data_IF_021319572359
#
_entry.id   IF_021319572359
#
_cell.length_a   1.000
_cell.length_b   1.000
_cell.length_c   1.000
_cell.angle_alpha   90.00
_cell.angle_beta   90.00
_cell.angle_gamma   90.00
#
_symmetry.space_group_name_H-M   'P 1'
#
loop_
_entity.id
_entity.type
_entity.pdbx_description
1 polymer ?
#
# COMPACT_ATOMS: atom_id res chain seq x y z
N UNK A 1 26.22 12.69 6.08
CA UNK A 1 25.16 12.12 5.10
C UNK A 1 24.08 10.99 5.51
N UNK A 2 23.34 11.48 6.74
CA UNK A 2 22.89 10.58 7.79
C UNK A 2 21.47 10.90 7.80
N UNK A 3 20.87 11.94 7.29
CA UNK A 3 19.34 12.64 7.75
C UNK A 3 18.30 11.84 6.54
N UNK A 4 18.83 11.66 5.25
CA UNK A 4 18.21 11.26 4.71
C UNK A 4 17.63 9.04 4.46
N UNK A 5 18.88 8.88 5.81
CA UNK A 5 18.53 7.57 5.81
C UNK A 5 17.56 7.04 6.90
N UNK A 6 17.31 7.77 8.38
CA UNK A 6 16.73 7.57 9.12
C UNK A 6 15.03 8.37 9.17
N UNK A 7 14.55 9.27 8.07
CA UNK A 7 13.45 9.11 7.30
C UNK A 7 12.74 8.07 6.76
N UNK A 8 13.64 7.51 6.29
CA UNK A 8 13.09 6.32 4.95
C UNK A 8 12.79 4.63 5.93
N UNK A 9 13.34 4.62 6.97
CA UNK A 9 13.63 3.73 7.97
C UNK A 9 12.02 3.93 8.44
N UNK A 10 11.77 5.14 9.00
CA UNK A 10 10.51 5.70 9.74
C UNK A 10 9.41 5.42 8.79
N UNK A 11 9.53 6.01 7.58
CA UNK A 11 8.45 5.95 6.61
C UNK A 11 8.14 4.15 6.70
N UNK A 12 8.79 3.50 6.39
CA UNK A 12 8.68 2.05 6.14
C UNK A 12 8.18 1.61 7.45
N UNK A 13 8.42 1.98 8.44
CA UNK A 13 7.96 1.42 9.89
C UNK A 13 6.72 1.86 9.86
N UNK A 14 6.28 2.79 9.47
CA UNK A 14 4.64 3.99 9.39
C UNK A 14 3.73 3.15 8.38
N UNK A 15 4.73 2.39 7.11
CA UNK A 15 3.66 2.02 6.19
C UNK A 15 3.15 0.40 6.88
N UNK A 16 4.27 -0.60 7.61
CA UNK A 16 3.60 -1.38 8.19
C UNK A 16 2.96 -1.68 9.28
N UNK A 17 2.91 -0.20 10.42
CA UNK A 17 1.96 -0.22 10.65
C UNK A 17 0.77 0.31 10.19
N UNK A 18 0.54 0.65 9.27
CA UNK A 18 -0.44 0.96 8.75
C UNK A 18 -0.71 -0.11 8.22
N UNK A 19 -0.50 -0.90 7.28
CA UNK A 19 -0.90 -2.53 7.09
C UNK A 19 -1.67 -3.27 8.44
N UNK A 20 -1.07 -3.74 9.47
CA UNK A 20 -1.98 -3.39 10.38
C UNK A 20 -2.99 -3.18 10.64
N UNK A 21 -3.12 -2.07 10.90
CA UNK A 21 -4.10 -1.44 10.56
C UNK A 21 -5.19 -1.30 9.63
N UNK A 22 -5.32 -1.87 8.47
CA UNK A 22 -5.63 -2.40 7.44
C UNK A 22 -6.32 -4.01 7.78
N UNK A 23 -6.08 -4.85 8.55
CA UNK A 23 -6.04 -6.49 9.23
C UNK A 23 -5.10 -7.38 8.69
N UNK A 24 -4.15 -6.85 8.76
CA UNK A 24 -2.72 -7.49 8.32
C UNK A 24 -2.86 -7.81 6.58
N UNK A 25 -2.26 -8.84 6.31
CA UNK A 25 -1.93 -9.11 5.46
C UNK A 25 -3.17 -10.15 4.79
N UNK A 26 -3.99 -10.66 5.80
CA UNK A 26 -5.49 -11.18 5.15
C UNK A 26 -6.26 -10.27 4.91
N UNK A 27 -6.59 -9.09 5.61
CA UNK A 27 -6.81 -7.91 5.64
C UNK A 27 -6.93 -7.05 4.19
N UNK A 28 -5.72 -7.19 3.85
CA UNK A 28 -5.50 -7.12 2.59
C UNK A 28 -6.03 -7.84 1.33
N UNK A 29 -5.74 -9.04 1.40
CA UNK A 29 -6.56 -9.98 0.71
C UNK A 29 -7.91 -10.02 0.37
N UNK A 30 -8.23 -9.78 1.81
CA UNK A 30 -10.21 -9.95 1.64
C UNK A 30 -10.44 -8.08 0.54
N UNK A 31 -9.91 -7.03 0.93
CA UNK A 31 -9.82 -5.80 0.30
C UNK A 31 -9.33 -5.77 -1.20
N UNK A 32 -8.31 -6.66 -1.24
CA UNK A 32 -8.41 -6.64 -3.07
C UNK A 32 -9.29 -7.38 -3.56
N UNK A 33 -9.69 -8.93 -2.70
CA UNK A 33 -10.75 -9.62 -3.46
C UNK A 33 -12.31 -8.68 -3.56
N UNK A 34 -12.53 -7.97 -2.68
CA UNK A 34 -13.79 -7.31 -2.72
C UNK A 34 -13.62 -6.40 -4.01
N UNK A 35 -12.79 -6.03 -4.02
CA UNK A 35 -12.51 -4.69 -5.36
C UNK A 35 -12.37 -5.13 -6.72
N UNK A 36 -12.95 -7.09 -6.69
CA UNK A 36 -12.30 -7.32 -7.87
C UNK A 36 -10.76 -7.34 -8.54
N UNK A 37 -10.26 -7.47 -7.92
CA UNK A 37 -8.65 -7.70 -8.25
C UNK A 37 -7.88 -8.68 -7.46
N UNK A 38 -8.92 -10.26 -7.37
CA UNK A 38 -8.39 -11.47 -6.79
C UNK A 38 -6.75 -11.79 -7.74
N UNK A 39 -6.94 -11.93 -8.65
CA UNK A 39 -6.12 -12.30 -9.45
C UNK A 39 -4.80 -11.60 -9.35
N UNK A 40 -4.63 -10.20 -8.75
CA UNK A 40 -3.84 -9.55 -8.75
C UNK A 40 -3.00 -9.93 -7.61
N UNK A 41 -3.76 -9.82 -6.44
CA UNK A 41 -3.00 -10.16 -4.62
C UNK A 41 -2.38 -11.54 -4.96
N UNK A 42 -3.31 -12.69 -5.68
CA UNK A 42 -2.85 -13.97 -5.90
C UNK A 42 -1.25 -14.11 -6.06
N UNK A 43 -1.22 -13.03 -7.54
CA UNK A 43 0.01 -13.57 -8.41
C UNK A 43 1.24 -12.89 -7.60
N UNK A 44 0.63 -11.95 -6.42
CA UNK A 44 1.92 -11.86 -5.09
C UNK A 44 2.34 -12.79 -4.06
N UNK A 45 1.29 -13.76 -3.78
CA UNK A 45 0.97 -14.90 -2.87
C UNK A 45 1.94 -16.00 -3.30
N UNK A 46 1.30 -16.37 -4.97
CA UNK A 46 2.14 -17.50 -5.67
C UNK A 46 4.08 -17.25 -5.91
N UNK A 47 4.34 -18.38 -5.98
CA UNK A 47 5.64 -18.10 -6.37
C UNK A 47 5.96 -17.87 -7.79
N UNK A 48 5.17 -17.32 -8.63
CA UNK A 48 5.19 -16.88 -9.92
C UNK A 48 5.67 -15.61 -10.24
N UNK A 49 5.16 -14.83 -11.36
CA UNK A 49 5.76 -13.17 -11.92
C UNK A 49 3.99 -12.53 -11.08
N UNK A 50 4.79 -11.29 -10.11
CA UNK A 50 3.66 -10.17 -9.57
C UNK A 50 3.26 -9.62 -10.61
N UNK A 51 2.03 -9.47 -10.83
CA UNK A 51 1.57 -8.49 -11.68
C UNK A 51 1.51 -7.20 -11.32
N UNK A 52 2.05 -6.64 -12.50
CA UNK A 52 1.75 -4.63 -11.82
C UNK A 52 0.57 -4.48 -11.39
N UNK A 53 0.57 -3.46 -10.86
CA UNK A 53 -0.16 -2.72 -9.97
C UNK A 53 -0.05 -0.93 -10.66
N UNK A 54 -1.55 -0.41 -10.50
CA UNK A 54 -1.17 1.29 -10.64
C UNK A 54 -2.04 1.79 -9.36
N UNK A 55 -1.58 3.52 -9.42
CA UNK A 55 -2.39 4.28 -8.26
C UNK A 55 -3.84 4.04 -8.44
N UNK A 56 -4.58 3.74 -9.45
CA UNK A 56 -6.20 4.20 -9.31
C UNK A 56 -6.29 2.84 -8.75
N UNK A 57 -6.03 1.58 -9.08
CA UNK A 57 -6.09 0.33 -8.50
C UNK A 57 -5.57 0.12 -6.94
N UNK A 58 -4.74 1.11 -6.55
CA UNK A 58 -4.68 0.91 -5.20
C UNK A 58 -5.70 1.71 -4.49
N UNK A 59 -6.33 3.32 -5.46
CA UNK A 59 -7.36 4.08 -4.84
C UNK A 59 -8.51 3.06 -4.75
N UNK A 60 -9.07 2.08 -5.75
CA UNK A 60 -9.91 1.20 -5.39
C UNK A 60 -9.92 0.58 -4.55
N UNK A 61 -8.58 -0.27 -4.10
CA UNK A 61 -8.64 -1.27 -3.24
C UNK A 61 -8.79 -0.52 -1.70
N UNK A 62 -8.59 0.31 -1.21
CA UNK A 62 -8.67 1.05 -0.23
C UNK A 62 -9.16 2.36 0.14
N UNK A 63 -9.73 3.26 -1.05
CA UNK A 63 -10.57 4.47 -0.97
C UNK A 63 -9.59 5.48 -0.68
N UNK A 64 -9.76 6.60 -1.06
CA UNK A 64 -9.02 7.84 -1.64
C UNK A 64 -8.77 8.39 0.06
N UNK A 65 -9.74 8.16 1.30
CA UNK A 65 -9.97 8.32 2.55
C UNK A 65 -8.73 7.61 3.24
N UNK A 66 -8.79 6.61 2.80
CA UNK A 66 -7.19 5.51 3.60
C UNK A 66 -6.35 5.80 3.08
N UNK A 67 -6.03 6.04 1.91
CA UNK A 67 -4.45 6.81 1.46
C UNK A 67 -4.41 8.05 1.87
N UNK A 68 -5.62 8.78 1.74
CA UNK A 68 -5.08 10.41 2.11
C UNK A 68 -4.56 10.01 4.34
N UNK A 69 -4.87 9.05 4.80
CA UNK A 69 -4.58 8.53 6.21
C UNK A 69 -3.13 8.25 6.00
N UNK A 70 -2.59 7.40 5.39
CA UNK A 70 -1.47 6.59 5.07
C UNK A 70 -0.40 8.23 4.92
N UNK A 71 -0.99 9.07 3.50
CA UNK A 71 0.18 10.00 3.18
C UNK A 71 0.49 11.12 4.08
N UNK A 72 -0.90 11.43 4.64
CA UNK A 72 -0.44 12.27 5.92
C UNK A 72 0.73 11.32 7.22
N UNK A 73 0.54 10.64 6.98
CA UNK A 73 1.36 10.07 8.60
C UNK A 73 3.03 9.87 8.11
N UNK A 74 3.07 9.79 6.26
CA UNK A 74 4.36 9.87 6.02
C UNK A 74 4.86 11.00 5.17
N UNK A 75 4.20 12.02 5.55
CA UNK A 75 4.15 13.56 4.88
C UNK A 75 4.32 13.33 3.60
N UNK A 76 3.03 12.71 2.77
CA UNK A 76 2.95 12.50 1.30
C UNK A 76 1.73 13.38 1.20
N UNK A 77 1.66 13.70 -0.07
CA UNK A 77 0.02 13.57 -0.64
C UNK A 77 -0.29 12.68 -1.31
N UNK A 78 -2.03 12.28 -1.59
CA UNK A 78 -2.49 11.36 -1.90
C UNK A 78 -2.28 10.92 -3.10
N UNK A 79 -1.72 11.61 -4.21
CA UNK A 79 -1.18 11.11 -5.54
C UNK A 79 0.16 10.29 -5.08
N UNK A 80 1.00 10.73 -4.36
CA UNK A 80 2.30 10.51 -3.73
C UNK A 80 2.45 9.06 -3.33
N UNK A 81 1.78 8.95 -2.35
CA UNK A 81 1.40 7.43 -1.82
C UNK A 81 0.46 6.54 -2.56
N UNK A 82 -0.33 7.27 -3.41
CA UNK A 82 -0.70 6.00 -4.25
C UNK A 82 0.52 5.49 -4.96
N UNK A 83 1.03 6.52 -5.77
CA UNK A 83 2.39 5.93 -6.76
C UNK A 83 3.29 5.48 -5.98
N UNK A 84 3.79 5.35 -4.50
CA UNK A 84 4.78 4.55 -3.82
C UNK A 84 3.89 3.44 -3.42
N UNK A 85 2.17 3.03 -3.15
CA UNK A 85 1.71 1.85 -2.85
C UNK A 85 1.82 1.47 -3.95
N UNK A 86 1.94 1.57 -4.85
CA UNK A 86 2.39 0.67 -6.43
C UNK A 86 3.45 0.11 -6.95
N UNK A 87 4.54 0.53 -6.22
CA UNK A 87 6.11 0.24 -6.54
C UNK A 87 5.94 -1.03 -5.79
#
# INVERSE_FOLDING_TARGET
ASLLGGEKINQFKTVLEWVETQGGIEGLVKQFNSAGLSELIQSWISTGSNLPINAEQIVQVFSSPVINELAAKINMNTAEASDMAAQ
#
